data_IF_527683261808
#
_entry.id   IF_527683261808
#
_cell.length_a   1.000
_cell.length_b   1.000
_cell.length_c   1.000
_cell.angle_alpha   90.00
_cell.angle_beta   90.00
_cell.angle_gamma   90.00
#
_symmetry.space_group_name_H-M   'P 1'
#
loop_
_entity.id
_entity.type
_entity.pdbx_description
1 polymer ?
#
# COMPACT_ATOMS: atom_id res chain seq x y z
N UNK A 1 18.21 2.74 10.21
CA UNK A 1 17.33 2.85 10.33
C UNK A 1 16.62 3.09 8.76
N UNK A 2 15.65 2.16 8.74
CA UNK A 2 14.94 1.91 7.25
C UNK A 2 13.53 2.27 7.11
N UNK A 3 13.28 3.26 6.32
CA UNK A 3 11.77 3.81 5.99
C UNK A 3 11.23 2.67 5.20
N UNK A 4 9.87 2.85 5.58
CA UNK A 4 8.87 2.43 4.21
C UNK A 4 7.96 4.03 4.18
N UNK A 5 7.25 4.23 3.24
CA UNK A 5 6.36 5.09 2.60
C UNK A 5 5.20 4.28 2.10
N UNK A 6 4.08 4.61 2.16
CA UNK A 6 2.89 4.39 1.48
C UNK A 6 2.30 5.51 1.04
N UNK A 7 1.89 6.29 0.33
CA UNK A 7 1.33 7.46 -0.71
C UNK A 7 0.50 6.96 -1.23
N UNK A 8 -1.21 7.24 -0.72
CA UNK A 8 -2.24 6.99 -0.81
C UNK A 8 -2.72 8.17 -1.51
N UNK A 9 -2.97 7.98 -2.90
CA UNK A 9 -3.83 9.18 -3.60
C UNK A 9 -5.04 8.27 -4.02
N UNK A 10 -6.07 8.92 -3.60
CA UNK A 10 -8.00 8.69 -3.51
C UNK A 10 -7.91 7.95 -5.08
N UNK A 11 -8.55 6.69 -4.71
CA UNK A 11 -9.68 5.78 -5.93
C UNK A 11 -10.51 6.51 -6.18
N UNK A 12 -10.95 6.91 -7.82
CA UNK A 12 -11.91 7.83 -8.11
C UNK A 12 -13.55 7.14 -8.25
N UNK A 13 -13.22 5.22 -7.36
CA UNK A 13 -14.53 4.84 -7.57
C UNK A 13 -14.76 3.98 -6.04
N UNK A 14 -14.21 4.51 -5.11
CA UNK A 14 -14.70 3.69 -3.68
C UNK A 14 -14.48 4.97 -3.16
N UNK A 15 -15.31 5.62 -2.92
CA UNK A 15 -15.66 6.45 -1.79
C UNK A 15 -16.28 5.95 -0.48
N UNK A 16 -15.39 6.61 0.96
CA UNK A 16 -14.80 6.05 2.08
C UNK A 16 -16.29 7.35 2.61
N UNK A 17 -17.00 7.48 3.81
CA UNK A 17 -17.83 8.20 4.19
C UNK A 17 -17.13 9.63 4.88
N UNK A 18 -16.38 9.81 4.85
CA UNK A 18 -15.27 11.39 5.34
C UNK A 18 -14.60 11.39 4.78
N UNK A 19 -15.15 12.12 3.39
CA UNK A 19 -14.29 12.28 2.43
C UNK A 19 -15.03 13.68 1.89
N UNK A 20 -14.73 14.72 2.63
CA UNK A 20 -14.58 16.63 2.11
C UNK A 20 -14.04 17.14 0.73
N UNK A 21 -13.08 16.24 -0.06
CA UNK A 21 -12.53 16.85 -1.10
C UNK A 21 -13.22 16.30 -2.11
N UNK A 22 -14.63 16.88 -2.87
CA UNK A 22 -15.51 16.24 -3.85
C UNK A 22 -14.86 16.40 -5.11
N UNK A 23 -13.54 17.61 -5.73
CA UNK A 23 -13.04 17.45 -6.36
C UNK A 23 -11.61 17.21 -7.21
N UNK A 24 -11.33 15.95 -7.26
CA UNK A 24 -10.01 15.26 -7.33
C UNK A 24 -10.38 14.55 -8.72
N UNK A 25 -9.96 15.08 -10.08
CA UNK A 25 -10.20 15.17 -11.42
C UNK A 25 -9.60 13.53 -12.03
N UNK A 26 -8.29 13.82 -11.75
CA UNK A 26 -6.74 13.28 -12.13
C UNK A 26 -6.89 11.64 -11.34
N UNK A 27 -6.28 10.50 -12.60
CA UNK A 27 -6.27 9.14 -12.52
C UNK A 27 -5.24 8.95 -11.40
N UNK A 28 -5.37 7.76 -10.22
CA UNK A 28 -4.78 7.60 -9.25
C UNK A 28 -3.89 6.72 -9.72
N UNK A 29 -2.70 7.31 -9.19
CA UNK A 29 -1.15 6.72 -8.72
C UNK A 29 -0.90 6.29 -7.12
N UNK A 30 -1.30 4.95 -6.65
CA UNK A 30 -0.90 4.70 -5.15
C UNK A 30 0.59 4.09 -5.66
N UNK A 31 1.69 4.76 -4.61
CA UNK A 31 2.98 4.21 -4.53
C UNK A 31 3.59 3.63 -3.42
N UNK A 32 4.13 2.63 -3.10
CA UNK A 32 5.07 2.06 -2.10
C UNK A 32 6.68 2.46 -2.51
N UNK A 33 7.16 2.91 -1.43
CA UNK A 33 8.54 3.15 -1.26
C UNK A 33 9.35 3.04 -0.06
N UNK A 34 9.78 2.00 -0.53
CA UNK A 34 10.75 1.00 0.84
C UNK A 34 12.32 2.16 0.18
N UNK A 35 13.03 2.66 1.43
CA UNK A 35 14.72 3.21 1.57
C UNK A 35 15.46 2.26 1.26
N UNK A 36 14.99 0.33 1.41
CA UNK A 36 16.26 -0.77 1.48
C UNK A 36 15.31 -0.95 0.56
N UNK A 37 15.83 -1.17 -1.52
CA UNK A 37 15.35 -2.28 -1.98
C UNK A 37 15.26 -3.82 -1.78
N UNK A 38 16.13 -4.19 -1.01
CA UNK A 38 15.79 -5.54 -0.76
C UNK A 38 14.13 -5.74 0.27
N UNK A 39 13.64 -4.72 0.63
CA UNK A 39 12.37 -4.89 1.21
C UNK A 39 11.28 -4.99 0.44
N UNK A 40 11.51 -4.57 -0.77
CA UNK A 40 10.79 -4.78 -1.88
C UNK A 40 10.59 -6.22 -2.21
N UNK A 41 11.57 -6.99 -2.42
CA UNK A 41 11.65 -8.16 -2.69
C UNK A 41 11.07 -9.76 -1.29
N UNK A 42 11.53 -9.09 -0.59
CA UNK A 42 10.64 -9.75 0.99
C UNK A 42 9.60 -9.13 0.73
N UNK A 43 8.72 -8.24 0.11
CA UNK A 43 7.61 -8.01 0.54
C UNK A 43 6.43 -9.06 -0.84
N UNK A 44 6.98 -9.18 -1.86
CA UNK A 44 6.90 -9.70 -3.47
C UNK A 44 6.83 -11.46 -2.95
N UNK A 45 8.18 -11.99 -2.27
CA UNK A 45 8.05 -12.93 -1.62
C UNK A 45 6.93 -13.21 -0.68
N UNK A 46 6.42 -12.36 0.67
CA UNK A 46 5.33 -12.87 1.20
C UNK A 46 3.88 -12.91 0.34
N UNK A 47 3.63 -11.94 -0.41
CA UNK A 47 3.06 -11.85 -1.12
C UNK A 47 2.47 -13.47 -1.87
N UNK A 48 3.79 -13.56 -2.43
CA UNK A 48 3.54 -15.05 -3.43
C UNK A 48 3.31 -16.35 -2.13
N UNK A 49 3.61 -16.13 -1.55
CA UNK A 49 3.97 -17.08 -0.15
C UNK A 49 2.50 -17.28 0.66
N UNK A 50 1.62 -16.10 0.48
CA UNK A 50 0.62 -16.50 1.03
C UNK A 50 -1.13 -16.44 -0.62
N UNK A 51 -0.49 -17.11 -1.30
CA UNK A 51 -0.90 -17.09 -2.82
C UNK A 51 -1.49 -16.25 -3.37
N UNK A 52 -0.64 -14.46 -3.70
CA UNK A 52 -0.98 -13.59 -4.06
C UNK A 52 -0.33 -13.32 -5.14
N UNK A 53 -0.01 -12.46 -6.54
CA UNK A 53 1.23 -12.02 -7.03
C UNK A 53 0.89 -10.61 -7.35
N UNK A 54 2.27 -9.21 -6.83
CA UNK A 54 2.62 -8.76 -6.98
C UNK A 54 3.09 -8.30 -8.31
N UNK A 55 2.95 -7.41 -8.85
CA UNK A 55 2.99 -6.66 -10.44
C UNK A 55 2.87 -5.24 -9.80
N UNK A 56 4.04 -4.67 -10.33
CA UNK A 56 4.01 -2.99 -10.56
C UNK A 56 4.21 -2.60 -11.75
N UNK A 57 2.80 -1.92 -12.23
CA UNK A 57 3.06 -1.63 -13.89
C UNK A 57 3.63 -0.36 -14.14
N UNK A 58 4.66 0.01 -13.62
CA UNK A 58 5.69 1.23 -13.94
C UNK A 58 4.80 2.20 -15.52
N UNK A 59 4.41 2.01 -16.19
CA UNK A 59 3.79 2.68 -17.18
C UNK A 59 2.77 3.02 -16.82
N UNK A 60 1.58 2.48 -16.30
CA UNK A 60 0.55 3.37 -15.99
C UNK A 60 0.65 3.25 -14.11
N UNK A 61 1.63 3.32 -13.70
CA UNK A 61 1.56 3.06 -12.45
C UNK A 61 0.74 3.06 -11.18
N UNK A 62 0.68 1.40 -11.48
CA UNK A 62 -0.42 1.02 -11.30
C UNK A 62 -0.17 -0.23 -9.98
N UNK A 63 -0.48 -0.86 -9.34
CA UNK A 63 -0.38 -2.38 -8.80
C UNK A 63 -1.38 -3.16 -9.62
N UNK A 64 -0.66 -4.38 -10.37
CA UNK A 64 -1.22 -5.21 -10.46
C UNK A 64 -1.11 -6.68 -10.01
N UNK A 65 -1.50 -7.97 -10.23
CA UNK A 65 -1.55 -9.36 -9.68
C UNK A 65 -2.90 -9.56 -8.83
N UNK A 66 -2.71 -10.35 -8.06
CA UNK A 66 -3.99 -10.79 -6.92
C UNK A 66 -3.44 -10.77 -5.37
N UNK A 67 -4.38 -10.27 -4.58
CA UNK A 67 -3.71 -9.89 -3.44
C UNK A 67 -3.68 -11.59 -2.62
N UNK A 68 -2.70 -11.45 -1.66
CA UNK A 68 -2.35 -12.50 -0.57
C UNK A 68 -3.87 -12.92 -0.14
N UNK A 69 -3.97 -14.07 0.07
CA UNK A 69 -5.56 -14.81 0.68
C UNK A 69 -5.16 -14.86 2.30
N UNK A 70 -5.30 -13.86 2.99
CA UNK A 70 -4.86 -14.20 4.58
C UNK A 70 -6.60 -13.87 4.93
N UNK A 71 -6.59 -15.05 6.08
CA UNK A 71 -8.32 -15.40 6.58
C UNK A 71 -8.43 -14.04 7.36
N UNK A 72 -7.46 -12.93 7.81
CA UNK A 72 -7.97 -11.65 8.78
C UNK A 72 -8.77 -10.64 7.68
N UNK A 73 -8.68 -11.06 6.25
CA UNK A 73 -9.39 -9.73 5.19
C UNK A 73 -10.62 -10.42 5.13
N UNK A 74 -11.83 -10.62 5.48
CA UNK A 74 -12.74 -11.23 4.86
C UNK A 74 -13.97 -10.17 3.94
N UNK A 75 -13.18 -9.04 4.11
CA UNK A 75 -14.29 -8.09 3.30
C UNK A 75 -13.21 -7.86 1.78
N UNK A 76 -13.60 -6.78 1.26
CA UNK A 76 -13.12 -6.31 0.09
C UNK A 76 -11.52 -5.36 0.77
N UNK A 77 -10.61 -5.66 0.36
CA UNK A 77 -9.59 -5.07 0.17
C UNK A 77 -8.24 -4.33 -0.22
N UNK A 78 -7.77 -3.48 -0.67
CA UNK A 78 -6.68 -2.82 -1.17
C UNK A 78 -5.53 -3.04 -0.95
N UNK A 79 -4.03 -2.87 -2.13
CA UNK A 79 -3.08 -3.34 -1.73
C UNK A 79 -2.04 -2.57 -0.68
N UNK A 80 -3.14 -1.62 -0.09
CA UNK A 80 -2.68 -0.31 1.03
C UNK A 80 -2.83 -1.21 2.31
N UNK A 81 -3.84 -1.86 2.05
CA UNK A 81 -4.20 -2.52 3.34
C UNK A 81 -3.19 -3.54 3.57
N UNK A 82 -2.81 -4.39 2.56
CA UNK A 82 -2.25 -5.37 2.58
C UNK A 82 -0.88 -5.06 2.89
N UNK A 83 -0.05 -3.51 2.01
CA UNK A 83 1.20 -3.14 2.80
C UNK A 83 1.14 -2.76 4.04
N UNK A 84 -0.15 -1.90 4.52
CA UNK A 84 0.25 -1.96 6.09
C UNK A 84 0.23 -2.93 7.12
N UNK A 85 -0.83 -3.93 6.64
CA UNK A 85 -0.57 -5.10 7.55
C UNK A 85 0.79 -5.83 6.92
N UNK A 86 1.29 -6.23 6.04
CA UNK A 86 2.90 -6.41 5.95
C UNK A 86 3.67 -5.54 6.68
N UNK A 87 3.73 -4.54 6.60
CA UNK A 87 4.67 -3.33 7.34
C UNK A 87 4.63 -3.56 8.83
N UNK A 88 3.15 -3.40 9.36
CA UNK A 88 3.23 -3.59 10.91
C UNK A 88 3.74 -5.03 11.59
N UNK A 89 2.93 -5.62 11.18
CA UNK A 89 2.82 -6.84 11.79
C UNK A 89 3.76 -8.14 11.14
N UNK A 90 4.14 -8.19 10.01
CA UNK A 90 4.99 -9.21 9.66
C UNK A 90 6.56 -8.31 8.88
N UNK A 91 6.90 -7.19 8.77
CA UNK A 91 7.99 -6.95 8.59
C UNK A 91 8.60 -6.13 9.50
N UNK A 92 8.17 -5.84 10.51
CA UNK A 92 8.32 -5.30 12.05
C UNK A 92 8.82 -3.54 12.08
N UNK A 93 8.18 -2.89 10.94
CA UNK A 93 7.88 -2.01 11.05
C UNK A 93 6.68 -1.16 11.77
N UNK A 94 6.82 -0.21 12.44
CA UNK A 94 6.42 0.60 13.27
C UNK A 94 5.84 2.45 12.84
N UNK A 95 4.41 2.74 12.41
CA UNK A 95 3.90 3.84 12.16
C UNK A 95 4.95 5.19 13.15
N UNK A 96 4.85 6.19 11.97
CA UNK A 96 5.87 7.06 12.50
C UNK A 96 4.93 7.99 12.33
N UNK A 97 4.65 8.52 11.16
CA UNK A 97 3.86 9.86 10.99
C UNK A 97 2.75 9.77 9.82
N UNK A 98 2.22 10.75 9.57
CA UNK A 98 1.31 11.33 8.36
C UNK A 98 1.86 12.42 7.20
N UNK A 99 1.92 12.11 6.14
CA UNK A 99 2.18 13.23 5.37
C UNK A 99 0.71 14.19 4.55
N UNK A 100 0.97 14.97 4.89
CA UNK A 100 -0.41 15.79 4.36
C UNK A 100 -0.12 16.54 3.08
N UNK A 101 -0.31 16.95 2.21
CA UNK A 101 -2.24 16.64 2.18
C UNK A 101 -2.53 15.73 1.91
N UNK A 102 -1.62 14.62 1.46
CA UNK A 102 -1.45 13.45 0.34
C UNK A 102 -1.93 12.05 1.25
N UNK A 103 -2.72 12.08 2.49
CA UNK A 103 -3.05 10.83 3.14
C UNK A 103 -2.26 9.76 3.02
N UNK A 104 -0.86 9.92 3.60
CA UNK A 104 0.33 9.39 3.69
C UNK A 104 0.59 8.92 4.40
N UNK A 105 1.38 7.66 5.11
CA UNK A 105 2.09 7.49 6.36
C UNK A 105 3.40 6.73 5.52
N UNK A 106 4.07 7.11 6.83
CA UNK A 106 5.60 6.49 6.64
C UNK A 106 5.50 5.87 8.08
N UNK A 107 6.63 4.69 8.11
CA UNK A 107 6.93 3.99 8.68
C UNK A 107 8.74 4.09 8.79
N UNK A 108 9.01 3.28 10.18
CA UNK A 108 10.14 3.09 10.31
C UNK A 108 10.30 1.79 11.10
N UNK A 109 11.76 1.35 10.66
CA UNK A 109 12.43 0.25 11.31
C UNK A 109 13.77 0.33 11.80
#
# INVERSE_FOLDING_TARGET
>A
MHTAKIIRHRHKYHHYMNDDLKSVKEETHFKIIFSEPAELLLFEKWVMENGGDYDYDKDNSCQRGSLPKLEIFKEEHCWCDIMTYYLLHIAGYSFHSTIPPYKGEVYLK
#
